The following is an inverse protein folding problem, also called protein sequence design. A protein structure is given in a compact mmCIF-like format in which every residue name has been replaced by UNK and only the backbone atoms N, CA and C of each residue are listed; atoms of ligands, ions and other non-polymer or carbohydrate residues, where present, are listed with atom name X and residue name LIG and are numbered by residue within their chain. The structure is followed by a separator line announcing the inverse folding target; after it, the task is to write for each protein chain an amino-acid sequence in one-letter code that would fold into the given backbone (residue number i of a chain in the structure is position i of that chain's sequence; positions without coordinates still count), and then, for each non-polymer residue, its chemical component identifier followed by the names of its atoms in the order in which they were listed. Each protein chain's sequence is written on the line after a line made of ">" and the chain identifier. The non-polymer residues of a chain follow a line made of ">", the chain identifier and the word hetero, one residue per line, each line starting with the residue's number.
data_IF_832471736886
#
_entry.id   IF_832471736886
#
_cell.length_a   1.000
_cell.length_b   1.000
_cell.length_c   1.000
_cell.angle_alpha   90.00
_cell.angle_beta   90.00
_cell.angle_gamma   90.00
#
_symmetry.space_group_name_H-M   'P 1'
#
loop_
_entity.id
_entity.type
_entity.pdbx_description
1 polymer ?
2 non-polymer ?
3 non-polymer ?
4 water ?
#
# COMPACT_ATOMS: atom_id res chain seq x y z
N UNK A 6 2.85 19.63 -11.83
CA UNK A 6 3.52 19.04 -10.67
C UNK A 6 3.49 20.04 -9.52
N UNK A 7 2.95 19.59 -8.39
CA UNK A 7 2.70 20.40 -7.18
C UNK A 7 1.47 21.29 -7.26
N UNK A 8 0.66 21.08 -8.30
CA UNK A 8 -0.68 21.64 -8.36
C UNK A 8 -1.68 20.50 -8.23
N UNK A 9 -1.19 19.39 -7.70
CA UNK A 9 -1.99 18.19 -7.51
C UNK A 9 -2.34 18.03 -6.04
N UNK A 10 -3.53 18.49 -5.64
CA UNK A 10 -3.93 18.53 -4.23
C UNK A 10 -4.05 17.14 -3.58
N UNK A 11 -4.43 16.13 -4.35
CA UNK A 11 -4.56 14.78 -3.82
C UNK A 11 -3.21 14.22 -3.35
N UNK A 12 -2.14 14.71 -3.95
CA UNK A 12 -0.79 14.21 -3.64
C UNK A 12 -0.19 14.93 -2.44
N UNK A 13 -0.51 16.21 -2.28
CA UNK A 13 -0.10 16.96 -1.11
C UNK A 13 -0.79 16.37 0.11
N UNK A 14 -2.01 15.88 -0.10
CA UNK A 14 -2.80 15.26 0.94
C UNK A 14 -2.21 13.91 1.37
N UNK A 15 -2.00 13.03 0.40
CA UNK A 15 -1.54 11.67 0.67
C UNK A 15 -0.18 11.67 1.37
N UNK A 16 0.70 12.58 0.95
CA UNK A 16 2.03 12.70 1.55
C UNK A 16 1.94 13.13 3.00
N UNK A 17 1.18 14.20 3.24
CA UNK A 17 1.04 14.77 4.58
C UNK A 17 0.44 13.78 5.59
N UNK A 18 -0.56 13.01 5.14
CA UNK A 18 -1.27 12.10 6.03
C UNK A 18 -0.56 10.77 6.23
N UNK A 19 0.37 10.44 5.35
CA UNK A 19 1.18 9.25 5.53
C UNK A 19 2.18 9.48 6.66
N UNK A 20 2.61 10.73 6.82
CA UNK A 20 3.49 11.11 7.91
C UNK A 20 2.78 10.99 9.26
N UNK A 21 1.52 11.40 9.29
CA UNK A 21 0.72 11.37 10.52
C UNK A 21 0.37 9.95 10.92
N UNK A 22 0.19 9.08 9.93
CA UNK A 22 -0.12 7.68 10.17
C UNK A 22 1.06 6.95 10.81
N UNK A 23 2.27 7.39 10.45
CA UNK A 23 3.48 6.82 11.03
C UNK A 23 3.63 7.25 12.49
N UNK A 24 3.41 8.54 12.75
CA UNK A 24 3.44 9.08 14.10
C UNK A 24 2.43 8.37 15.00
N UNK A 25 1.19 8.27 14.52
CA UNK A 25 0.11 7.68 15.29
C UNK A 25 0.30 6.18 15.57
N UNK A 26 0.95 5.48 14.65
CA UNK A 26 1.19 4.05 14.81
C UNK A 26 2.44 3.73 15.63
N UNK A 27 3.41 4.64 15.63
CA UNK A 27 4.63 4.46 16.42
C UNK A 27 4.31 4.47 17.91
N UNK A 28 5.24 3.97 18.76
CA UNK A 28 4.93 4.02 20.20
C UNK A 28 5.17 5.40 20.81
N UNK A 29 4.44 5.70 21.88
CA UNK A 29 4.43 7.03 22.49
C UNK A 29 4.14 8.14 21.47
N UNK A 30 2.96 8.09 20.82
CA UNK A 30 2.67 9.03 19.74
C UNK A 30 2.37 10.45 20.23
N UNK A 31 3.15 11.41 19.73
CA UNK A 31 2.91 12.82 20.02
C UNK A 31 2.60 13.55 18.72
N UNK A 32 1.34 13.95 18.55
CA UNK A 32 0.92 14.63 17.33
C UNK A 32 1.00 16.14 17.49
N UNK A 33 1.93 16.78 16.78
CA UNK A 33 2.11 18.25 16.83
C UNK A 33 0.90 18.96 16.24
N UNK A 34 0.45 20.04 16.86
CA UNK A 34 -0.70 20.78 16.37
C UNK A 34 -0.38 21.48 15.05
N UNK A 35 0.85 21.96 14.91
CA UNK A 35 1.30 22.57 13.67
C UNK A 35 1.21 21.57 12.52
N UNK A 36 1.74 20.38 12.74
CA UNK A 36 1.78 19.34 11.70
C UNK A 36 0.38 18.80 11.39
N UNK A 37 -0.45 18.68 12.43
CA UNK A 37 -1.82 18.20 12.24
C UNK A 37 -2.70 19.22 11.52
N UNK A 38 -2.62 20.47 11.96
CA UNK A 38 -3.45 21.53 11.39
C UNK A 38 -3.07 21.83 9.94
N UNK A 39 -1.79 21.66 9.62
CA UNK A 39 -1.31 21.85 8.25
C UNK A 39 -1.93 20.83 7.31
N UNK A 40 -1.94 19.57 7.73
CA UNK A 40 -2.48 18.49 6.92
C UNK A 40 -3.98 18.67 6.70
N UNK A 41 -4.65 19.21 7.72
CA UNK A 41 -6.09 19.48 7.64
C UNK A 41 -6.40 20.61 6.67
N UNK A 42 -5.46 21.54 6.51
CA UNK A 42 -5.65 22.66 5.59
C UNK A 42 -5.49 22.20 4.15
N UNK A 43 -4.80 21.09 3.96
CA UNK A 43 -4.57 20.53 2.63
C UNK A 43 -5.82 19.88 2.05
N UNK A 44 -6.84 19.72 2.89
CA UNK A 44 -8.13 19.17 2.47
C UNK A 44 -9.02 20.27 1.91
N UNK A 45 -8.89 21.47 2.47
CA UNK A 45 -9.66 22.64 2.04
C UNK A 45 -9.78 22.88 0.52
N UNK A 46 -8.67 22.69 -0.24
CA UNK A 46 -8.78 22.84 -1.69
C UNK A 46 -9.77 21.88 -2.36
N UNK A 47 -10.24 20.86 -1.65
CA UNK A 47 -11.25 19.96 -2.22
C UNK A 47 -12.57 20.70 -2.40
N UNK A 48 -12.84 21.66 -1.52
CA UNK A 48 -13.90 22.63 -1.75
C UNK A 48 -13.41 23.51 -2.89
N UNK A 49 -14.32 24.02 -3.71
CA UNK A 49 -13.91 24.80 -4.86
C UNK A 49 -13.69 23.88 -6.05
N UNK A 50 -13.83 22.58 -5.79
CA UNK A 50 -13.96 21.59 -6.84
C UNK A 50 -15.44 21.24 -6.88
N UNK A 51 -16.06 21.35 -5.73
CA UNK A 51 -17.50 21.24 -5.60
C UNK A 51 -18.09 22.57 -6.09
N UNK A 52 -19.42 22.68 -6.10
CA UNK A 52 -20.05 23.88 -6.62
C UNK A 52 -19.87 25.11 -5.75
N UNK A 53 -20.78 26.07 -5.91
CA UNK A 53 -20.85 27.23 -5.03
C UNK A 53 -21.84 26.88 -3.91
N UNK A 54 -22.55 25.79 -4.13
CA UNK A 54 -23.54 25.30 -3.18
C UNK A 54 -22.92 24.91 -1.84
N UNK A 55 -21.67 24.47 -1.88
CA UNK A 55 -21.01 23.97 -0.67
C UNK A 55 -20.02 24.97 -0.09
N UNK A 56 -20.30 26.25 -0.29
CA UNK A 56 -19.44 27.29 0.23
C UNK A 56 -19.69 27.48 1.72
N UNK A 57 -20.88 27.09 2.18
CA UNK A 57 -21.17 27.12 3.62
C UNK A 57 -20.38 26.03 4.34
N UNK A 58 -20.21 24.89 3.69
CA UNK A 58 -19.40 23.80 4.24
C UNK A 58 -17.92 24.18 4.23
N UNK A 59 -17.49 24.84 3.16
CA UNK A 59 -16.10 25.25 3.00
C UNK A 59 -15.66 26.23 4.08
N UNK A 60 -16.51 27.23 4.35
CA UNK A 60 -16.18 28.28 5.31
C UNK A 60 -16.08 27.69 6.70
N UNK A 61 -17.04 26.82 7.04
CA UNK A 61 -17.10 26.20 8.34
C UNK A 61 -15.85 25.35 8.64
N UNK A 62 -15.44 24.55 7.67
CA UNK A 62 -14.27 23.68 7.83
C UNK A 62 -12.98 24.50 7.91
N UNK A 63 -12.82 25.45 7.00
CA UNK A 63 -11.63 26.30 6.97
C UNK A 63 -11.50 27.12 8.25
N UNK A 64 -12.62 27.65 8.73
CA UNK A 64 -12.63 28.45 9.97
C UNK A 64 -12.14 27.62 11.15
N UNK A 65 -12.56 26.36 11.18
CA UNK A 65 -12.16 25.44 12.25
C UNK A 65 -10.69 25.05 12.14
N UNK A 66 -10.21 24.91 10.91
CA UNK A 66 -8.80 24.58 10.70
C UNK A 66 -7.93 25.79 11.04
N UNK A 67 -8.41 26.98 10.70
CA UNK A 67 -7.72 28.22 11.04
C UNK A 67 -7.49 28.33 12.53
N UNK A 68 -8.49 27.92 13.31
CA UNK A 68 -8.41 27.95 14.77
C UNK A 68 -7.31 27.01 15.26
N UNK A 69 -7.23 25.82 14.65
CA UNK A 69 -6.21 24.84 15.01
C UNK A 69 -4.82 25.33 14.61
N UNK A 70 -4.74 26.06 13.50
CA UNK A 70 -3.48 26.65 13.07
C UNK A 70 -3.07 27.75 14.05
N UNK A 71 -4.05 28.54 14.48
CA UNK A 71 -3.81 29.61 15.44
C UNK A 71 -3.39 29.04 16.79
N UNK A 72 -3.95 27.89 17.14
CA UNK A 72 -3.65 27.23 18.41
C UNK A 72 -2.27 26.59 18.39
N UNK A 73 -1.78 26.30 17.19
CA UNK A 73 -0.54 25.56 17.01
C UNK A 73 0.71 26.35 17.41
N UNK A 74 0.55 27.64 17.64
CA UNK A 74 1.68 28.50 17.95
C UNK A 74 1.88 28.66 19.46
N UNK A 75 0.92 28.18 20.24
CA UNK A 75 1.02 28.25 21.69
C UNK A 75 0.98 26.85 22.30
N UNK A 76 0.19 25.96 21.69
CA UNK A 76 0.01 24.61 22.21
C UNK A 76 0.93 23.60 21.52
N UNK A 77 1.60 22.77 22.32
CA UNK A 77 2.52 21.75 21.81
C UNK A 77 1.86 20.68 20.95
N UNK A 78 1.18 19.74 21.60
CA UNK A 78 0.55 18.63 20.90
C UNK A 78 -0.98 18.65 21.02
N UNK A 79 -1.63 17.73 20.31
CA UNK A 79 -3.09 17.62 20.35
C UNK A 79 -3.57 17.24 21.74
N UNK A 80 -2.82 16.35 22.40
CA UNK A 80 -3.14 15.92 23.75
C UNK A 80 -3.11 17.09 24.72
N UNK A 81 -2.05 17.89 24.64
CA UNK A 81 -1.91 19.07 25.48
C UNK A 81 -3.07 20.03 25.24
N UNK A 82 -3.45 20.18 23.98
CA UNK A 82 -4.54 21.05 23.59
C UNK A 82 -5.85 20.66 24.28
N UNK A 83 -6.17 19.38 24.24
CA UNK A 83 -7.39 18.88 24.87
C UNK A 83 -7.32 19.04 26.38
N UNK A 84 -6.17 18.72 26.97
CA UNK A 84 -5.99 18.84 28.42
C UNK A 84 -6.19 20.26 28.91
N UNK A 85 -5.73 21.23 28.14
CA UNK A 85 -5.90 22.63 28.50
C UNK A 85 -7.36 23.05 28.48
N UNK A 86 -8.12 22.45 27.57
CA UNK A 86 -9.54 22.78 27.43
C UNK A 86 -10.39 22.12 28.50
N UNK A 87 -9.99 20.92 28.94
CA UNK A 87 -10.65 20.27 30.06
C UNK A 87 -10.42 21.09 31.31
N UNK A 88 -9.17 21.52 31.48
CA UNK A 88 -8.74 22.26 32.66
C UNK A 88 -9.39 23.64 32.76
N UNK A 89 -9.74 24.20 31.60
CA UNK A 89 -10.41 25.49 31.56
C UNK A 89 -11.93 25.29 31.50
N UNK A 90 -12.32 24.02 31.47
CA UNK A 90 -13.73 23.63 31.41
C UNK A 90 -14.47 24.31 30.27
N UNK A 91 -13.98 24.10 29.05
CA UNK A 91 -14.57 24.70 27.87
C UNK A 91 -14.54 23.74 26.69
N UNK A 92 -14.51 22.45 26.97
CA UNK A 92 -14.40 21.41 25.95
C UNK A 92 -15.52 21.48 24.91
N UNK A 93 -16.74 21.68 25.39
CA UNK A 93 -17.90 21.68 24.52
C UNK A 93 -18.37 23.10 24.20
N UNK A 94 -17.64 24.08 24.70
CA UNK A 94 -17.93 25.48 24.40
C UNK A 94 -17.71 25.76 22.91
N UNK A 95 -18.65 26.47 22.30
CA UNK A 95 -18.61 26.75 20.87
C UNK A 95 -17.33 27.48 20.46
N UNK A 96 -16.65 26.94 19.45
CA UNK A 96 -15.45 27.54 18.93
C UNK A 96 -14.18 27.18 19.67
N UNK A 97 -14.30 26.30 20.66
CA UNK A 97 -13.12 25.85 21.41
C UNK A 97 -12.27 24.91 20.55
N UNK A 98 -10.99 24.82 20.90
CA UNK A 98 -10.04 24.01 20.16
C UNK A 98 -10.46 22.53 20.10
N UNK A 99 -10.85 22.00 21.25
CA UNK A 99 -11.26 20.60 21.37
C UNK A 99 -12.52 20.30 20.56
N UNK A 100 -13.50 21.20 20.64
CA UNK A 100 -14.75 21.05 19.90
C UNK A 100 -14.51 21.12 18.40
N UNK A 101 -13.73 22.11 17.97
CA UNK A 101 -13.34 22.23 16.57
C UNK A 101 -12.62 20.98 16.08
N UNK A 102 -11.78 20.40 16.94
CA UNK A 102 -11.04 19.19 16.62
C UNK A 102 -12.00 18.03 16.33
N UNK A 103 -13.04 17.93 17.15
CA UNK A 103 -14.03 16.87 17.00
C UNK A 103 -14.77 16.99 15.66
N UNK A 104 -15.15 18.21 15.31
CA UNK A 104 -15.81 18.46 14.03
C UNK A 104 -14.86 18.22 12.86
N UNK A 105 -13.62 18.70 13.00
CA UNK A 105 -12.60 18.49 11.98
C UNK A 105 -12.32 17.01 11.78
N UNK A 106 -12.32 16.27 12.89
CA UNK A 106 -12.13 14.83 12.86
C UNK A 106 -13.21 14.16 12.01
N UNK A 107 -14.44 14.65 12.15
CA UNK A 107 -15.56 14.16 11.34
C UNK A 107 -15.35 14.53 9.88
N UNK A 108 -14.74 15.68 9.65
CA UNK A 108 -14.44 16.14 8.31
C UNK A 108 -13.47 15.20 7.62
N UNK A 109 -12.45 14.76 8.35
CA UNK A 109 -11.47 13.82 7.84
C UNK A 109 -12.11 12.48 7.53
N UNK A 110 -13.04 12.07 8.39
CA UNK A 110 -13.76 10.83 8.20
C UNK A 110 -14.69 10.93 7.00
N UNK A 111 -15.21 12.13 6.77
CA UNK A 111 -16.09 12.38 5.63
C UNK A 111 -15.33 12.20 4.32
N UNK A 112 -14.13 12.75 4.26
CA UNK A 112 -13.28 12.62 3.09
C UNK A 112 -12.92 11.16 2.86
N UNK A 113 -12.62 10.46 3.95
CA UNK A 113 -12.24 9.05 3.91
C UNK A 113 -13.33 8.16 3.29
N UNK A 114 -14.55 8.27 3.82
CA UNK A 114 -15.66 7.48 3.32
C UNK A 114 -16.02 7.87 1.88
N UNK A 115 -15.88 9.15 1.57
CA UNK A 115 -16.17 9.63 0.22
C UNK A 115 -15.19 9.03 -0.78
N UNK A 116 -13.92 9.02 -0.41
CA UNK A 116 -12.88 8.43 -1.26
C UNK A 116 -13.14 6.95 -1.45
N UNK A 117 -13.56 6.29 -0.37
CA UNK A 117 -13.90 4.87 -0.42
C UNK A 117 -15.07 4.63 -1.36
N UNK A 118 -16.11 5.45 -1.26
CA UNK A 118 -17.29 5.31 -2.09
C UNK A 118 -17.03 5.70 -3.55
N UNK A 119 -16.15 6.69 -3.75
CA UNK A 119 -15.80 7.12 -5.11
C UNK A 119 -15.03 6.03 -5.84
N UNK A 120 -14.03 5.46 -5.16
CA UNK A 120 -13.22 4.38 -5.73
C UNK A 120 -14.10 3.21 -6.15
N UNK A 121 -15.11 2.92 -5.33
CA UNK A 121 -16.04 1.83 -5.62
C UNK A 121 -16.99 2.18 -6.76
N UNK A 122 -17.39 3.45 -6.84
CA UNK A 122 -18.39 3.89 -7.81
C UNK A 122 -17.81 4.14 -9.19
N UNK A 123 -16.69 3.52 -9.51
CA UNK A 123 -16.08 3.66 -10.83
C UNK A 123 -16.97 3.06 -11.90
N UNK A 124 -17.17 3.79 -12.99
CA UNK A 124 -18.05 3.35 -14.06
C UNK A 124 -19.37 4.10 -13.98
N UNK A 125 -19.37 5.16 -13.18
CA UNK A 125 -20.55 5.99 -12.96
C UNK A 125 -20.11 7.44 -12.83
N UNK A 126 -20.50 8.26 -13.80
CA UNK A 126 -20.03 9.65 -13.86
C UNK A 126 -20.74 10.58 -12.87
N UNK A 127 -21.64 10.02 -12.08
CA UNK A 127 -22.34 10.82 -11.08
C UNK A 127 -21.72 10.63 -9.70
N UNK A 128 -21.53 11.73 -8.99
CA UNK A 128 -20.98 11.68 -7.64
C UNK A 128 -22.11 11.66 -6.62
N UNK A 129 -23.34 11.57 -7.11
CA UNK A 129 -24.52 11.64 -6.27
C UNK A 129 -24.55 10.55 -5.21
N UNK A 130 -24.38 9.30 -5.64
CA UNK A 130 -24.36 8.16 -4.72
C UNK A 130 -23.22 8.17 -3.69
N UNK A 131 -21.96 8.37 -4.14
CA UNK A 131 -20.88 8.38 -3.14
C UNK A 131 -21.04 9.50 -2.12
N UNK A 132 -21.36 10.70 -2.60
CA UNK A 132 -21.55 11.85 -1.73
C UNK A 132 -22.70 11.66 -0.73
N UNK A 133 -23.83 11.15 -1.23
CA UNK A 133 -25.00 10.90 -0.40
C UNK A 133 -24.73 9.85 0.67
N UNK A 134 -24.17 8.71 0.27
CA UNK A 134 -23.88 7.62 1.19
C UNK A 134 -22.88 8.04 2.27
N UNK A 135 -21.85 8.79 1.87
CA UNK A 135 -20.79 9.18 2.80
C UNK A 135 -21.25 10.23 3.82
N UNK A 136 -22.05 11.19 3.35
CA UNK A 136 -22.59 12.20 4.26
C UNK A 136 -23.53 11.55 5.26
N UNK A 137 -24.29 10.56 4.79
CA UNK A 137 -25.25 9.87 5.63
C UNK A 137 -24.57 9.10 6.76
N UNK A 138 -23.41 8.53 6.45
CA UNK A 138 -22.69 7.74 7.44
C UNK A 138 -21.97 8.63 8.47
N UNK A 139 -21.36 9.70 7.99
CA UNK A 139 -20.49 10.53 8.82
C UNK A 139 -21.17 11.71 9.50
N UNK A 140 -21.89 12.53 8.73
CA UNK A 140 -22.40 13.79 9.25
C UNK A 140 -23.90 13.82 9.57
N UNK A 141 -24.69 13.01 8.88
CA UNK A 141 -26.14 12.96 9.14
C UNK A 141 -26.54 12.72 10.61
N UNK A 142 -25.83 11.84 11.33
CA UNK A 142 -26.19 11.69 12.75
C UNK A 142 -25.94 12.94 13.60
N UNK A 143 -25.13 13.87 13.11
CA UNK A 143 -24.72 15.01 13.92
C UNK A 143 -25.31 16.35 13.47
N UNK A 144 -25.81 16.40 12.24
CA UNK A 144 -26.37 17.64 11.70
C UNK A 144 -27.88 17.71 11.88
N UNK A 145 -28.36 18.90 12.24
CA UNK A 145 -29.80 19.14 12.38
C UNK A 145 -30.52 19.01 11.05
N UNK A 146 -31.85 19.04 11.09
CA UNK A 146 -32.67 18.80 9.91
C UNK A 146 -32.39 19.79 8.78
N UNK A 147 -32.36 21.07 9.11
CA UNK A 147 -32.17 22.14 8.13
C UNK A 147 -30.84 22.00 7.40
N UNK A 148 -29.79 21.72 8.16
CA UNK A 148 -28.46 21.48 7.61
C UNK A 148 -28.48 20.27 6.67
N UNK A 149 -29.13 19.21 7.11
CA UNK A 149 -29.22 17.99 6.32
C UNK A 149 -29.97 18.19 5.02
N UNK A 150 -31.03 19.01 5.06
CA UNK A 150 -31.81 19.28 3.87
C UNK A 150 -31.11 20.23 2.92
N UNK A 151 -30.39 21.20 3.48
CA UNK A 151 -29.60 22.12 2.67
C UNK A 151 -28.54 21.35 1.92
N UNK A 152 -27.98 20.35 2.58
CA UNK A 152 -26.94 19.50 2.01
C UNK A 152 -27.48 18.64 0.86
N UNK A 153 -28.64 18.03 1.07
CA UNK A 153 -29.24 17.19 0.03
C UNK A 153 -29.57 18.00 -1.21
N UNK A 154 -29.88 19.28 -1.02
CA UNK A 154 -30.11 20.17 -2.16
C UNK A 154 -28.81 20.42 -2.91
N UNK A 155 -27.75 20.72 -2.15
CA UNK A 155 -26.45 21.00 -2.73
C UNK A 155 -25.86 19.82 -3.49
N UNK A 156 -26.39 18.63 -3.24
CA UNK A 156 -25.96 17.42 -3.93
C UNK A 156 -26.28 17.50 -5.42
N UNK A 157 -27.30 18.28 -5.77
CA UNK A 157 -27.70 18.46 -7.16
C UNK A 157 -26.76 19.42 -7.89
N UNK A 158 -26.02 20.21 -7.12
CA UNK A 158 -25.09 21.18 -7.69
C UNK A 158 -23.68 20.62 -7.80
N UNK A 159 -23.52 19.34 -7.47
CA UNK A 159 -22.24 18.67 -7.55
C UNK A 159 -21.75 18.58 -8.99
N UNK A 160 -20.43 18.52 -9.18
CA UNK A 160 -19.88 18.26 -10.52
C UNK A 160 -20.01 16.77 -10.85
N UNK A 161 -19.65 16.39 -12.07
CA UNK A 161 -19.60 14.99 -12.44
C UNK A 161 -18.31 14.38 -11.89
N UNK A 162 -18.22 13.06 -11.92
CA UNK A 162 -17.03 12.37 -11.42
C UNK A 162 -15.80 12.77 -12.24
N UNK A 163 -15.97 12.78 -13.56
CA UNK A 163 -14.90 13.14 -14.48
C UNK A 163 -14.40 14.56 -14.23
N UNK A 164 -15.33 15.47 -14.00
CA UNK A 164 -14.99 16.87 -13.79
C UNK A 164 -14.30 17.12 -12.45
N UNK A 165 -14.66 16.34 -11.43
CA UNK A 165 -14.00 16.42 -10.13
C UNK A 165 -12.53 16.05 -10.25
N UNK A 166 -12.27 14.92 -10.91
CA UNK A 166 -10.92 14.44 -11.11
C UNK A 166 -10.13 15.38 -12.01
N UNK A 167 -10.84 16.01 -12.95
CA UNK A 167 -10.24 17.00 -13.83
C UNK A 167 -9.73 18.19 -13.05
N UNK A 168 -10.55 18.68 -12.13
CA UNK A 168 -10.18 19.82 -11.29
C UNK A 168 -9.12 19.43 -10.25
N UNK A 169 -9.12 18.16 -9.85
CA UNK A 169 -8.09 17.64 -8.96
C UNK A 169 -6.83 17.31 -9.74
N UNK A 170 -6.91 17.43 -11.06
CA UNK A 170 -5.79 17.24 -11.97
C UNK A 170 -5.18 15.85 -11.91
N UNK A 171 -6.04 14.83 -11.91
CA UNK A 171 -5.58 13.44 -11.94
C UNK A 171 -6.48 12.63 -12.87
N UNK A 172 -5.89 11.66 -13.56
CA UNK A 172 -6.69 10.69 -14.30
C UNK A 172 -7.19 9.64 -13.32
N UNK A 173 -8.06 8.76 -13.78
CA UNK A 173 -8.69 7.75 -12.90
C UNK A 173 -7.67 6.90 -12.13
N UNK A 174 -6.61 6.50 -12.82
CA UNK A 174 -5.58 5.64 -12.23
C UNK A 174 -4.87 6.29 -11.06
N UNK A 175 -4.34 7.49 -11.29
CA UNK A 175 -3.58 8.21 -10.26
C UNK A 175 -4.48 8.64 -9.11
N UNK A 176 -5.68 9.08 -9.45
CA UNK A 176 -6.66 9.51 -8.45
C UNK A 176 -7.00 8.38 -7.49
N UNK A 177 -7.26 7.20 -8.04
CA UNK A 177 -7.66 6.05 -7.23
C UNK A 177 -6.53 5.61 -6.30
N UNK A 178 -5.29 5.89 -6.71
CA UNK A 178 -4.12 5.56 -5.90
C UNK A 178 -3.98 6.49 -4.69
N UNK A 179 -3.98 7.80 -4.96
CA UNK A 179 -3.77 8.78 -3.90
C UNK A 179 -4.98 8.92 -2.98
N UNK A 180 -6.14 8.51 -3.47
CA UNK A 180 -7.34 8.44 -2.63
C UNK A 180 -7.25 7.27 -1.69
N UNK A 181 -6.89 6.11 -2.22
CA UNK A 181 -6.74 4.89 -1.44
C UNK A 181 -5.65 5.05 -0.39
N UNK A 182 -4.63 5.84 -0.73
CA UNK A 182 -3.56 6.15 0.20
C UNK A 182 -4.07 6.90 1.43
N UNK A 183 -4.86 7.94 1.18
CA UNK A 183 -5.43 8.73 2.26
C UNK A 183 -6.34 7.87 3.13
N UNK A 184 -7.16 7.05 2.48
CA UNK A 184 -8.06 6.13 3.16
C UNK A 184 -7.28 5.23 4.11
N UNK A 185 -6.15 4.74 3.65
CA UNK A 185 -5.29 3.89 4.47
C UNK A 185 -4.61 4.66 5.59
N UNK A 186 -4.19 5.88 5.29
CA UNK A 186 -3.44 6.70 6.24
C UNK A 186 -4.35 7.30 7.32
N UNK A 187 -5.54 7.75 6.91
CA UNK A 187 -6.45 8.44 7.81
C UNK A 187 -7.13 7.54 8.83
N UNK A 188 -7.30 6.27 8.48
CA UNK A 188 -7.97 5.31 9.36
C UNK A 188 -7.34 5.16 10.76
N UNK A 189 -6.00 4.96 10.83
CA UNK A 189 -5.44 4.91 12.19
C UNK A 189 -5.45 6.28 12.86
N UNK A 190 -5.40 7.35 12.08
CA UNK A 190 -5.44 8.69 12.63
C UNK A 190 -6.80 9.01 13.24
N UNK A 191 -7.87 8.68 12.52
CA UNK A 191 -9.23 8.90 13.00
C UNK A 191 -9.49 8.09 14.27
N UNK A 192 -8.93 6.88 14.31
CA UNK A 192 -9.02 6.02 15.49
C UNK A 192 -8.28 6.65 16.67
N UNK A 193 -7.09 7.19 16.40
CA UNK A 193 -6.29 7.85 17.41
C UNK A 193 -7.04 9.05 18.01
N UNK A 194 -7.59 9.87 17.12
CA UNK A 194 -8.36 11.04 17.54
C UNK A 194 -9.59 10.65 18.34
N UNK A 195 -10.32 9.65 17.84
CA UNK A 195 -11.48 9.11 18.56
C UNK A 195 -11.09 8.68 19.96
N UNK A 196 -9.95 8.02 20.08
CA UNK A 196 -9.48 7.49 21.36
C UNK A 196 -9.03 8.55 22.35
N UNK A 197 -8.45 9.64 21.84
CA UNK A 197 -8.09 10.78 22.69
C UNK A 197 -9.32 11.28 23.43
N UNK A 198 -10.44 11.33 22.71
CA UNK A 198 -11.70 11.77 23.27
C UNK A 198 -12.29 10.75 24.23
N UNK A 199 -12.34 9.49 23.82
CA UNK A 199 -12.92 8.43 24.63
C UNK A 199 -12.11 8.13 25.89
N UNK A 200 -10.78 8.16 25.77
CA UNK A 200 -9.92 7.84 26.91
C UNK A 200 -9.97 8.93 27.97
N UNK A 201 -10.52 10.08 27.61
CA UNK A 201 -10.63 11.20 28.53
C UNK A 201 -12.09 11.46 28.91
N UNK A 202 -12.93 10.45 28.67
CA UNK A 202 -14.35 10.50 29.01
C UNK A 202 -15.06 11.74 28.48
N UNK A 203 -14.72 12.15 27.26
CA UNK A 203 -15.32 13.34 26.66
C UNK A 203 -16.46 12.98 25.73
N UNK A 204 -16.43 11.77 25.18
CA UNK A 204 -17.40 11.36 24.18
C UNK A 204 -17.08 11.91 22.81
N UNK A 205 -17.76 11.41 21.79
CA UNK A 205 -17.53 11.86 20.42
C UNK A 205 -18.84 12.15 19.69
N UNK A 206 -19.97 12.04 20.39
CA UNK A 206 -21.27 12.20 19.76
C UNK A 206 -21.93 13.55 20.05
N UNK A 207 -21.15 14.52 20.51
CA UNK A 207 -21.70 15.84 20.83
C UNK A 207 -21.24 16.90 19.84
N UNK B 6 30.69 -24.51 0.75
CA UNK B 6 31.10 -25.75 0.11
C UNK B 6 30.57 -26.96 0.86
N UNK B 7 29.91 -26.70 1.98
CA UNK B 7 29.30 -27.75 2.78
C UNK B 7 27.87 -27.36 3.15
N UNK B 8 27.45 -26.19 2.70
CA UNK B 8 26.07 -25.75 2.91
C UNK B 8 25.18 -26.14 1.73
N UNK B 9 23.88 -26.15 1.96
CA UNK B 9 22.94 -26.60 0.95
C UNK B 9 21.96 -25.49 0.60
N UNK B 10 22.00 -25.03 -0.66
CA UNK B 10 21.21 -23.90 -1.17
C UNK B 10 19.72 -24.04 -0.92
N UNK B 11 19.15 -25.21 -1.16
CA UNK B 11 17.73 -25.44 -0.94
C UNK B 11 17.35 -25.27 0.53
N UNK B 12 18.27 -25.61 1.41
CA UNK B 12 18.02 -25.51 2.85
C UNK B 12 18.12 -24.08 3.36
N UNK B 13 19.03 -23.30 2.79
CA UNK B 13 19.14 -21.89 3.15
C UNK B 13 17.90 -21.12 2.68
N UNK B 14 17.36 -21.56 1.54
CA UNK B 14 16.15 -20.98 0.98
C UNK B 14 14.93 -21.26 1.87
N UNK B 15 14.69 -22.54 2.14
CA UNK B 15 13.53 -22.94 2.93
C UNK B 15 13.57 -22.34 4.33
N UNK B 16 14.77 -22.16 4.87
CA UNK B 16 14.93 -21.58 6.20
C UNK B 16 14.48 -20.12 6.22
N UNK B 17 15.02 -19.33 5.29
CA UNK B 17 14.72 -17.90 5.22
C UNK B 17 13.26 -17.60 4.95
N UNK B 18 12.65 -18.38 4.04
CA UNK B 18 11.27 -18.14 3.65
C UNK B 18 10.27 -18.68 4.67
N UNK B 19 10.72 -19.60 5.52
CA UNK B 19 9.91 -20.06 6.64
C UNK B 19 9.77 -18.91 7.63
N UNK B 20 10.84 -18.15 7.79
CA UNK B 20 10.85 -17.00 8.68
C UNK B 20 10.00 -15.86 8.16
N UNK B 21 9.87 -15.76 6.83
CA UNK B 21 9.09 -14.70 6.22
C UNK B 21 7.60 -14.99 6.22
N UNK B 22 7.25 -16.27 6.06
CA UNK B 22 5.85 -16.69 6.09
C UNK B 22 5.28 -16.48 7.49
N UNK B 23 6.14 -16.56 8.50
CA UNK B 23 5.74 -16.34 9.88
C UNK B 23 5.44 -14.86 10.14
N UNK B 24 6.28 -13.99 9.57
CA UNK B 24 6.04 -12.55 9.65
C UNK B 24 4.74 -12.21 8.93
N UNK B 25 4.65 -12.62 7.67
CA UNK B 25 3.51 -12.33 6.82
C UNK B 25 2.19 -12.85 7.40
N UNK B 26 2.25 -13.95 8.15
CA UNK B 26 1.05 -14.52 8.73
C UNK B 26 0.70 -13.97 10.12
N UNK B 27 1.55 -13.11 10.64
CA UNK B 27 1.32 -12.51 11.95
C UNK B 27 0.36 -11.33 11.82
N UNK B 28 -0.17 -10.83 12.96
CA UNK B 28 -1.00 -9.63 12.84
C UNK B 28 -0.26 -8.36 12.45
N UNK B 29 -0.88 -7.55 11.60
CA UNK B 29 -0.28 -6.33 11.02
C UNK B 29 1.21 -6.43 10.66
N UNK B 30 1.52 -7.33 9.71
CA UNK B 30 2.92 -7.64 9.38
C UNK B 30 3.70 -6.52 8.70
N UNK B 31 4.98 -6.41 9.06
CA UNK B 31 5.91 -5.51 8.39
C UNK B 31 7.10 -6.31 7.90
N UNK B 32 7.31 -6.33 6.59
CA UNK B 32 8.47 -7.04 6.04
C UNK B 32 9.62 -6.08 5.77
N UNK B 33 10.69 -6.18 6.57
CA UNK B 33 11.87 -5.32 6.36
C UNK B 33 12.56 -5.67 5.06
N UNK B 34 13.07 -4.66 4.36
CA UNK B 34 13.68 -4.84 3.05
C UNK B 34 14.97 -5.65 3.11
N UNK B 35 15.74 -5.48 4.19
CA UNK B 35 16.96 -6.24 4.39
C UNK B 35 16.68 -7.74 4.41
N UNK B 36 15.73 -8.14 5.25
CA UNK B 36 15.37 -9.54 5.40
C UNK B 36 14.76 -10.11 4.11
N UNK B 37 13.93 -9.31 3.46
CA UNK B 37 13.30 -9.74 2.21
C UNK B 37 14.31 -9.88 1.08
N UNK B 38 15.10 -8.83 0.87
CA UNK B 38 16.10 -8.82 -0.20
C UNK B 38 17.13 -9.93 -0.03
N UNK B 39 17.47 -10.26 1.22
CA UNK B 39 18.42 -11.32 1.50
C UNK B 39 17.85 -12.68 1.11
N UNK B 40 16.59 -12.90 1.46
CA UNK B 40 15.90 -14.15 1.16
C UNK B 40 15.80 -14.36 -0.34
N UNK B 41 15.60 -13.28 -1.08
CA UNK B 41 15.51 -13.35 -2.54
C UNK B 41 16.85 -13.66 -3.19
N UNK B 42 17.93 -13.17 -2.58
CA UNK B 42 19.27 -13.43 -3.11
C UNK B 42 19.65 -14.90 -2.93
N UNK B 43 18.99 -15.57 -1.99
CA UNK B 43 19.22 -16.98 -1.75
C UNK B 43 18.65 -17.84 -2.88
N UNK B 44 17.81 -17.23 -3.71
CA UNK B 44 17.18 -17.93 -4.83
C UNK B 44 17.97 -17.74 -6.12
N UNK B 45 18.76 -16.67 -6.17
CA UNK B 45 19.62 -16.38 -7.31
C UNK B 45 20.50 -17.55 -7.80
N UNK B 46 21.19 -18.26 -6.87
CA UNK B 46 22.03 -19.37 -7.33
C UNK B 46 21.25 -20.48 -8.05
N UNK B 47 19.94 -20.54 -7.82
CA UNK B 47 19.09 -21.55 -8.43
C UNK B 47 18.90 -21.33 -9.94
N UNK B 48 18.90 -20.07 -10.36
CA UNK B 48 18.77 -19.73 -11.77
C UNK B 48 20.08 -19.99 -12.51
N UNK B 49 21.17 -20.08 -11.75
CA UNK B 49 22.47 -20.33 -12.33
C UNK B 49 22.71 -21.81 -12.54
N UNK B 50 21.71 -22.62 -12.17
CA UNK B 50 21.81 -24.07 -12.27
C UNK B 50 20.99 -24.62 -13.44
N UNK B 51 20.66 -23.75 -14.40
CA UNK B 51 19.74 -24.11 -15.47
C UNK B 51 20.30 -23.95 -16.88
N UNK B 52 21.61 -23.76 -17.01
CA UNK B 52 22.24 -23.62 -18.31
C UNK B 52 22.59 -22.20 -18.67
N UNK B 53 23.52 -22.05 -19.61
CA UNK B 53 24.02 -20.74 -20.04
C UNK B 53 22.93 -19.83 -20.57
N UNK B 54 21.96 -20.41 -21.28
CA UNK B 54 20.87 -19.64 -21.86
C UNK B 54 20.09 -18.87 -20.80
N UNK B 55 19.93 -19.51 -19.63
CA UNK B 55 19.17 -18.92 -18.55
C UNK B 55 20.06 -18.20 -17.54
N UNK B 56 21.34 -18.08 -17.87
CA UNK B 56 22.26 -17.27 -17.08
C UNK B 56 21.88 -15.80 -17.27
N UNK B 57 21.24 -15.50 -18.40
CA UNK B 57 20.75 -14.16 -18.68
C UNK B 57 19.51 -13.85 -17.86
N UNK B 58 18.72 -14.88 -17.57
CA UNK B 58 17.59 -14.74 -16.68
C UNK B 58 18.10 -14.44 -15.28
N UNK B 59 19.07 -15.24 -14.84
CA UNK B 59 19.70 -15.07 -13.54
C UNK B 59 20.27 -13.66 -13.41
N UNK B 60 20.96 -13.20 -14.45
CA UNK B 60 21.55 -11.87 -14.49
C UNK B 60 20.51 -10.78 -14.26
N UNK B 61 19.36 -10.93 -14.90
CA UNK B 61 18.27 -9.96 -14.76
C UNK B 61 17.69 -9.97 -13.34
N UNK B 62 17.44 -11.16 -12.82
CA UNK B 62 16.89 -11.32 -11.46
C UNK B 62 17.85 -10.82 -10.40
N UNK B 63 19.13 -11.16 -10.54
CA UNK B 63 20.16 -10.73 -9.61
C UNK B 63 20.28 -9.22 -9.59
N UNK B 64 20.24 -8.61 -10.77
CA UNK B 64 20.31 -7.15 -10.89
C UNK B 64 19.18 -6.49 -10.10
N UNK B 65 18.00 -7.09 -10.12
CA UNK B 65 16.84 -6.54 -9.41
C UNK B 65 16.94 -6.75 -7.91
N UNK B 66 17.40 -7.91 -7.48
CA UNK B 66 17.59 -8.18 -6.07
C UNK B 66 18.65 -7.26 -5.48
N UNK B 67 19.72 -7.03 -6.24
CA UNK B 67 20.76 -6.09 -5.87
C UNK B 67 20.19 -4.71 -5.56
N UNK B 68 19.28 -4.25 -6.42
CA UNK B 68 18.64 -2.96 -6.24
C UNK B 68 17.87 -2.89 -4.92
N UNK B 69 17.22 -3.99 -4.58
CA UNK B 69 16.46 -4.07 -3.33
C UNK B 69 17.40 -4.11 -2.12
N UNK B 70 18.55 -4.74 -2.29
CA UNK B 70 19.57 -4.78 -1.24
C UNK B 70 20.09 -3.38 -0.95
N UNK B 71 20.37 -2.64 -2.02
CA UNK B 71 20.83 -1.26 -1.89
C UNK B 71 19.74 -0.39 -1.26
N UNK B 72 18.49 -0.70 -1.59
CA UNK B 72 17.35 0.04 -1.07
C UNK B 72 17.18 -0.23 0.43
N UNK B 73 17.53 -1.43 0.84
CA UNK B 73 17.32 -1.89 2.22
C UNK B 73 18.17 -1.15 3.24
N UNK B 74 19.21 -0.47 2.78
CA UNK B 74 20.12 0.24 3.69
C UNK B 74 19.50 1.51 4.23
N UNK B 75 18.49 2.03 3.55
CA UNK B 75 17.89 3.31 3.94
C UNK B 75 16.37 3.26 4.00
N UNK B 76 15.78 2.12 3.64
CA UNK B 76 14.33 1.96 3.70
C UNK B 76 13.94 0.79 4.61
N UNK B 77 13.06 1.07 5.56
CA UNK B 77 12.69 0.09 6.59
C UNK B 77 11.94 -1.12 6.02
N UNK B 78 10.67 -0.93 5.70
CA UNK B 78 9.81 -2.03 5.25
C UNK B 78 9.47 -1.91 3.77
N UNK B 79 8.93 -3.00 3.20
CA UNK B 79 8.52 -3.01 1.79
C UNK B 79 7.42 -1.99 1.52
N UNK B 80 6.56 -1.78 2.52
CA UNK B 80 5.45 -0.84 2.39
C UNK B 80 5.95 0.60 2.24
N UNK B 81 6.92 0.98 3.08
CA UNK B 81 7.54 2.29 3.00
C UNK B 81 8.18 2.49 1.64
N UNK B 82 8.85 1.45 1.15
CA UNK B 82 9.48 1.47 -0.16
C UNK B 82 8.48 1.78 -1.27
N UNK B 83 7.35 1.08 -1.26
CA UNK B 83 6.31 1.30 -2.25
C UNK B 83 5.68 2.69 -2.10
N UNK B 84 5.54 3.12 -0.85
CA UNK B 84 5.00 4.44 -0.55
C UNK B 84 5.87 5.57 -1.09
N UNK B 85 7.19 5.41 -0.95
CA UNK B 85 8.14 6.42 -1.41
C UNK B 85 8.12 6.58 -2.92
N UNK B 86 7.84 5.49 -3.64
CA UNK B 86 7.74 5.54 -5.09
C UNK B 86 6.44 6.19 -5.55
N UNK B 87 5.36 5.92 -4.82
CA UNK B 87 4.07 6.54 -5.10
C UNK B 87 4.18 8.05 -4.91
N UNK B 88 4.96 8.45 -3.92
CA UNK B 88 5.19 9.86 -3.65
C UNK B 88 6.06 10.50 -4.72
N UNK B 89 7.04 9.75 -5.20
CA UNK B 89 7.96 10.26 -6.22
C UNK B 89 7.40 10.09 -7.62
N UNK B 90 6.22 9.46 -7.71
CA UNK B 90 5.56 9.20 -8.98
C UNK B 90 6.50 8.48 -9.96
N UNK B 91 7.03 7.34 -9.53
CA UNK B 91 7.95 6.56 -10.34
C UNK B 91 7.73 5.07 -10.14
N UNK B 92 6.49 4.68 -9.87
CA UNK B 92 6.15 3.29 -9.57
C UNK B 92 6.48 2.36 -10.74
N UNK B 93 6.01 2.72 -11.93
CA UNK B 93 6.20 1.88 -13.12
C UNK B 93 7.43 2.26 -13.91
N UNK B 94 8.21 3.20 -13.38
CA UNK B 94 9.46 3.61 -14.03
C UNK B 94 10.48 2.49 -13.97
N UNK B 95 11.20 2.27 -15.07
CA UNK B 95 12.17 1.19 -15.15
C UNK B 95 13.29 1.32 -14.11
N UNK B 96 13.53 0.25 -13.38
CA UNK B 96 14.60 0.24 -12.38
C UNK B 96 14.17 0.74 -11.02
N UNK B 97 12.91 1.16 -10.90
CA UNK B 97 12.40 1.58 -9.60
C UNK B 97 12.27 0.39 -8.67
N UNK B 98 12.34 0.66 -7.36
CA UNK B 98 12.25 -0.39 -6.35
C UNK B 98 10.95 -1.17 -6.45
N UNK B 99 9.85 -0.43 -6.61
CA UNK B 99 8.51 -1.02 -6.68
C UNK B 99 8.34 -1.90 -7.91
N UNK B 100 8.81 -1.42 -9.06
CA UNK B 100 8.73 -2.21 -10.29
C UNK B 100 9.59 -3.46 -10.20
N UNK B 101 10.82 -3.29 -9.70
CA UNK B 101 11.71 -4.41 -9.47
C UNK B 101 11.08 -5.44 -8.54
N UNK B 102 10.40 -4.95 -7.51
CA UNK B 102 9.74 -5.81 -6.54
C UNK B 102 8.68 -6.68 -7.20
N UNK B 103 7.96 -6.11 -8.16
CA UNK B 103 6.91 -6.83 -8.86
C UNK B 103 7.47 -7.97 -9.69
N UNK B 104 8.61 -7.72 -10.34
CA UNK B 104 9.28 -8.75 -11.12
C UNK B 104 9.92 -9.81 -10.23
N UNK B 105 10.53 -9.37 -9.13
CA UNK B 105 11.11 -10.29 -8.17
C UNK B 105 10.02 -11.21 -7.60
N UNK B 106 8.86 -10.63 -7.35
CA UNK B 106 7.70 -11.37 -6.87
C UNK B 106 7.35 -12.48 -7.86
N UNK B 107 7.33 -12.12 -9.14
CA UNK B 107 7.05 -13.09 -10.19
C UNK B 107 8.12 -14.16 -10.24
N UNK B 108 9.36 -13.75 -9.97
CA UNK B 108 10.48 -14.67 -9.93
C UNK B 108 10.31 -15.71 -8.84
N UNK B 109 9.81 -15.26 -7.68
CA UNK B 109 9.55 -16.15 -6.56
C UNK B 109 8.42 -17.12 -6.90
N UNK B 110 7.42 -16.62 -7.61
CA UNK B 110 6.28 -17.45 -8.01
C UNK B 110 6.70 -18.51 -9.01
N UNK B 111 7.67 -18.16 -9.85
CA UNK B 111 8.18 -19.07 -10.86
C UNK B 111 8.88 -20.26 -10.21
N UNK B 112 9.69 -19.98 -9.19
CA UNK B 112 10.40 -21.02 -8.46
C UNK B 112 9.42 -21.92 -7.72
N UNK B 113 8.37 -21.31 -7.18
CA UNK B 113 7.31 -22.07 -6.51
C UNK B 113 6.64 -23.07 -7.44
N UNK B 114 6.19 -22.60 -8.60
CA UNK B 114 5.51 -23.45 -9.56
C UNK B 114 6.48 -24.48 -10.17
N UNK B 115 7.73 -24.06 -10.36
CA UNK B 115 8.76 -24.95 -10.88
C UNK B 115 8.97 -26.13 -9.92
N UNK B 116 9.01 -25.84 -8.63
CA UNK B 116 9.19 -26.86 -7.61
C UNK B 116 8.00 -27.82 -7.58
N UNK B 117 6.80 -27.25 -7.62
CA UNK B 117 5.57 -28.03 -7.69
C UNK B 117 5.61 -28.99 -8.87
N UNK B 118 6.11 -28.50 -10.00
CA UNK B 118 6.19 -29.31 -11.21
C UNK B 118 7.30 -30.36 -11.14
N UNK B 119 8.44 -29.97 -10.56
CA UNK B 119 9.54 -30.90 -10.35
C UNK B 119 9.14 -32.03 -9.39
N UNK B 120 8.50 -31.65 -8.29
CA UNK B 120 8.03 -32.62 -7.30
C UNK B 120 7.03 -33.59 -7.91
N UNK B 121 6.14 -33.07 -8.75
CA UNK B 121 5.10 -33.89 -9.36
C UNK B 121 5.54 -34.57 -10.65
N UNK B 122 6.85 -34.57 -10.92
CA UNK B 122 7.37 -35.26 -12.11
C UNK B 122 8.51 -36.22 -11.76
N UNK B 123 8.51 -36.72 -10.53
CA UNK B 123 9.52 -37.67 -10.11
C UNK B 123 9.44 -38.94 -10.95
N UNK B 124 10.59 -39.39 -11.46
CA UNK B 124 10.65 -40.55 -12.33
C UNK B 124 11.07 -40.15 -13.74
N UNK B 125 10.79 -38.90 -14.10
CA UNK B 125 11.16 -38.37 -15.41
C UNK B 125 12.39 -37.48 -15.28
N UNK B 126 13.50 -37.90 -15.89
CA UNK B 126 14.78 -37.22 -15.71
C UNK B 126 14.90 -35.92 -16.52
N UNK B 127 13.82 -35.52 -17.18
CA UNK B 127 13.84 -34.28 -17.95
C UNK B 127 13.22 -33.13 -17.16
N UNK B 128 13.80 -31.94 -17.29
CA UNK B 128 13.25 -30.75 -16.65
C UNK B 128 12.41 -29.97 -17.66
N UNK B 129 12.38 -30.47 -18.88
CA UNK B 129 11.70 -29.83 -20.00
C UNK B 129 10.25 -29.45 -19.67
N UNK B 130 9.48 -30.43 -19.21
CA UNK B 130 8.09 -30.21 -18.86
C UNK B 130 7.87 -29.29 -17.64
N UNK B 131 8.57 -29.56 -16.51
CA UNK B 131 8.39 -28.66 -15.36
C UNK B 131 8.79 -27.22 -15.63
N UNK B 132 9.87 -27.03 -16.40
CA UNK B 132 10.33 -25.69 -16.75
C UNK B 132 9.35 -24.99 -17.69
N UNK B 133 8.86 -25.73 -18.67
CA UNK B 133 7.93 -25.18 -19.67
C UNK B 133 6.60 -24.77 -19.03
N UNK B 134 6.04 -25.67 -18.22
CA UNK B 134 4.74 -25.42 -17.60
C UNK B 134 4.78 -24.21 -16.65
N UNK B 135 5.82 -24.16 -15.82
CA UNK B 135 5.95 -23.08 -14.85
C UNK B 135 6.24 -21.73 -15.49
N UNK B 136 7.01 -21.72 -16.58
CA UNK B 136 7.25 -20.47 -17.30
C UNK B 136 5.97 -19.99 -17.98
N UNK B 137 5.21 -20.93 -18.51
CA UNK B 137 3.97 -20.61 -19.21
C UNK B 137 2.96 -19.98 -18.27
N UNK B 138 2.87 -20.50 -17.06
CA UNK B 138 1.90 -20.03 -16.08
C UNK B 138 2.28 -18.67 -15.48
N UNK B 139 3.57 -18.47 -15.22
CA UNK B 139 4.01 -17.29 -14.47
C UNK B 139 4.50 -16.12 -15.32
N UNK B 140 5.36 -16.40 -16.29
CA UNK B 140 6.05 -15.33 -17.01
C UNK B 140 5.54 -15.06 -18.42
N UNK B 141 5.02 -16.10 -19.08
CA UNK B 141 4.49 -15.95 -20.44
C UNK B 141 3.47 -14.82 -20.64
N UNK B 142 2.55 -14.61 -19.68
CA UNK B 142 1.63 -13.49 -19.86
C UNK B 142 2.26 -12.10 -19.68
N UNK B 143 3.57 -12.03 -19.45
CA UNK B 143 4.22 -10.75 -19.19
C UNK B 143 5.41 -10.48 -20.10
N UNK B 144 5.86 -11.49 -20.82
CA UNK B 144 6.99 -11.33 -21.74
C UNK B 144 6.55 -11.25 -23.19
N UNK B 145 7.21 -10.38 -23.96
CA UNK B 145 6.91 -10.23 -25.37
C UNK B 145 7.27 -11.47 -26.16
N UNK B 146 6.86 -11.49 -27.43
CA UNK B 146 7.07 -12.64 -28.30
C UNK B 146 8.54 -13.04 -28.42
N UNK B 147 9.42 -12.04 -28.43
CA UNK B 147 10.84 -12.29 -28.61
C UNK B 147 11.44 -13.04 -27.42
N UNK B 148 11.14 -12.57 -26.21
CA UNK B 148 11.66 -13.19 -25.00
C UNK B 148 11.10 -14.60 -24.81
N UNK B 149 9.81 -14.77 -25.08
CA UNK B 149 9.16 -16.07 -25.00
C UNK B 149 9.82 -17.09 -25.92
N UNK B 150 10.27 -16.64 -27.09
CA UNK B 150 10.94 -17.51 -28.04
C UNK B 150 12.36 -17.85 -27.62
N UNK B 151 13.08 -16.86 -27.11
CA UNK B 151 14.45 -17.07 -26.63
C UNK B 151 14.46 -18.03 -25.46
N UNK B 152 13.45 -17.90 -24.59
CA UNK B 152 13.31 -18.77 -23.43
C UNK B 152 13.04 -20.22 -23.87
N UNK B 153 12.18 -20.39 -24.86
CA UNK B 153 11.83 -21.71 -25.34
C UNK B 153 13.01 -22.43 -25.98
N UNK B 154 13.91 -21.66 -26.58
CA UNK B 154 15.13 -22.20 -27.14
C UNK B 154 16.12 -22.50 -26.03
N UNK B 155 16.05 -21.70 -24.97
CA UNK B 155 16.92 -21.89 -23.82
C UNK B 155 16.62 -23.20 -23.11
N UNK B 156 15.42 -23.72 -23.34
CA UNK B 156 14.99 -24.99 -22.75
C UNK B 156 15.89 -26.15 -23.15
N UNK B 157 16.61 -25.98 -24.26
CA UNK B 157 17.50 -27.03 -24.75
C UNK B 157 18.82 -27.07 -23.99
N UNK B 158 19.12 -26.01 -23.25
CA UNK B 158 20.36 -25.96 -22.47
C UNK B 158 20.12 -26.35 -21.02
N UNK B 159 18.91 -26.82 -20.74
CA UNK B 159 18.57 -27.28 -19.39
C UNK B 159 19.38 -28.51 -19.03
N UNK B 160 19.77 -28.62 -17.74
CA UNK B 160 20.42 -29.83 -17.28
C UNK B 160 19.40 -30.94 -17.07
N UNK B 161 19.87 -32.15 -16.80
CA UNK B 161 18.95 -33.23 -16.46
C UNK B 161 18.44 -33.00 -15.05
N UNK B 162 17.34 -33.67 -14.70
CA UNK B 162 16.77 -33.56 -13.36
C UNK B 162 17.78 -34.04 -12.34
N UNK B 163 18.55 -35.06 -12.71
CA UNK B 163 19.60 -35.60 -11.86
C UNK B 163 20.70 -34.56 -11.60
N UNK B 164 21.11 -33.87 -12.65
CA UNK B 164 22.21 -32.91 -12.55
C UNK B 164 21.81 -31.62 -11.84
N UNK B 165 20.51 -31.29 -11.89
CA UNK B 165 20.00 -30.14 -11.15
C UNK B 165 20.13 -30.38 -9.65
N UNK B 166 19.72 -31.56 -9.22
CA UNK B 166 19.80 -31.94 -7.81
C UNK B 166 21.24 -32.06 -7.36
N UNK B 167 22.11 -32.50 -8.27
CA UNK B 167 23.54 -32.56 -7.99
C UNK B 167 24.12 -31.18 -7.71
N UNK B 168 23.73 -30.22 -8.54
CA UNK B 168 24.17 -28.84 -8.38
C UNK B 168 23.51 -28.16 -7.17
N UNK B 169 22.33 -28.66 -6.80
CA UNK B 169 21.67 -28.19 -5.59
C UNK B 169 22.19 -28.97 -4.40
N UNK B 170 23.05 -29.95 -4.68
CA UNK B 170 23.68 -30.79 -3.65
C UNK B 170 22.68 -31.50 -2.74
N UNK B 171 21.68 -32.13 -3.35
CA UNK B 171 20.69 -32.90 -2.62
C UNK B 171 20.32 -34.17 -3.38
N UNK B 172 19.90 -35.20 -2.66
CA UNK B 172 19.27 -36.34 -3.30
C UNK B 172 17.77 -36.11 -3.30
N UNK B 173 17.02 -36.99 -3.97
CA UNK B 173 15.58 -36.84 -4.14
C UNK B 173 14.81 -36.63 -2.83
N UNK B 174 15.22 -37.32 -1.78
CA UNK B 174 14.49 -37.30 -0.52
C UNK B 174 14.44 -35.92 0.13
N UNK B 175 15.61 -35.31 0.31
CA UNK B 175 15.69 -34.01 0.97
C UNK B 175 15.36 -32.86 0.01
N UNK B 176 15.66 -33.05 -1.26
CA UNK B 176 15.35 -32.04 -2.28
C UNK B 176 13.85 -31.82 -2.36
N UNK B 177 13.10 -32.92 -2.35
CA UNK B 177 11.65 -32.86 -2.39
C UNK B 177 11.08 -32.19 -1.14
N UNK B 178 11.64 -32.55 0.01
CA UNK B 178 11.21 -32.00 1.29
C UNK B 178 11.44 -30.48 1.35
N UNK B 179 12.63 -30.05 0.96
CA UNK B 179 12.99 -28.64 1.04
C UNK B 179 12.32 -27.77 -0.05
N UNK B 180 12.08 -28.37 -1.21
CA UNK B 180 11.33 -27.68 -2.26
C UNK B 180 9.89 -27.44 -1.80
N UNK B 181 9.28 -28.48 -1.26
CA UNK B 181 7.91 -28.40 -0.74
C UNK B 181 7.81 -27.38 0.39
N UNK B 182 8.87 -27.27 1.17
CA UNK B 182 8.92 -26.30 2.26
C UNK B 182 8.82 -24.87 1.71
N UNK B 183 9.55 -24.62 0.62
CA UNK B 183 9.49 -23.32 -0.04
C UNK B 183 8.10 -23.08 -0.61
N UNK B 184 7.55 -24.12 -1.25
CA UNK B 184 6.20 -24.05 -1.83
C UNK B 184 5.19 -23.64 -0.77
N UNK B 185 5.36 -24.18 0.43
CA UNK B 185 4.52 -23.85 1.57
C UNK B 185 4.80 -22.44 2.05
N UNK B 186 6.08 -22.11 2.21
CA UNK B 186 6.49 -20.84 2.78
C UNK B 186 6.24 -19.65 1.84
N UNK B 187 6.57 -19.83 0.56
CA UNK B 187 6.46 -18.74 -0.41
C UNK B 187 5.02 -18.35 -0.73
N UNK B 188 4.11 -19.32 -0.66
CA UNK B 188 2.71 -19.09 -1.04
C UNK B 188 2.01 -17.93 -0.30
N UNK B 189 2.12 -17.89 1.04
CA UNK B 189 1.55 -16.72 1.72
C UNK B 189 2.35 -15.44 1.45
N UNK B 190 3.66 -15.56 1.26
CA UNK B 190 4.49 -14.40 0.96
C UNK B 190 4.10 -13.78 -0.37
N UNK B 191 3.91 -14.63 -1.39
CA UNK B 191 3.54 -14.17 -2.71
C UNK B 191 2.17 -13.50 -2.71
N UNK B 192 1.22 -14.12 -2.01
CA UNK B 192 -0.11 -13.54 -1.86
C UNK B 192 -0.07 -12.20 -1.14
N UNK B 193 0.76 -12.13 -0.10
CA UNK B 193 0.97 -10.89 0.64
C UNK B 193 1.46 -9.77 -0.28
N UNK B 194 2.47 -10.09 -1.07
CA UNK B 194 3.06 -9.14 -2.01
C UNK B 194 2.05 -8.67 -3.05
N UNK B 195 1.25 -9.61 -3.59
CA UNK B 195 0.22 -9.29 -4.55
C UNK B 195 -0.80 -8.33 -3.94
N UNK B 196 -1.21 -8.66 -2.72
CA UNK B 196 -2.18 -7.84 -2.00
C UNK B 196 -1.63 -6.47 -1.62
N UNK B 197 -0.30 -6.36 -1.52
CA UNK B 197 0.32 -5.06 -1.27
C UNK B 197 0.09 -4.12 -2.44
N UNK B 198 0.30 -4.65 -3.65
CA UNK B 198 0.07 -3.88 -4.87
C UNK B 198 -1.41 -3.59 -5.09
N UNK B 199 -2.24 -4.61 -4.92
CA UNK B 199 -3.68 -4.47 -5.16
C UNK B 199 -4.37 -3.55 -4.15
N UNK B 200 -3.97 -3.64 -2.88
CA UNK B 200 -4.58 -2.79 -1.84
C UNK B 200 -4.15 -1.34 -2.01
N UNK B 201 -2.94 -1.12 -2.51
CA UNK B 201 -2.46 0.22 -2.77
C UNK B 201 -2.90 0.69 -4.16
N UNK B 202 -3.76 -0.11 -4.79
CA UNK B 202 -4.35 0.22 -6.09
C UNK B 202 -3.31 0.43 -7.20
N UNK B 203 -2.24 -0.37 -7.17
CA UNK B 203 -1.16 -0.23 -8.14
C UNK B 203 -1.26 -1.22 -9.31
N UNK B 204 -1.92 -2.34 -9.09
CA UNK B 204 -2.02 -3.39 -10.09
C UNK B 204 -0.82 -4.31 -10.07
N UNK B 205 -0.97 -5.49 -10.66
CA UNK B 205 0.11 -6.49 -10.70
C UNK B 205 0.30 -7.04 -12.11
N UNK B 206 -0.32 -6.39 -13.09
CA UNK B 206 -0.32 -6.89 -14.46
C UNK B 206 0.62 -6.12 -15.38
N UNK B 207 1.34 -5.14 -14.82
CA UNK B 207 2.21 -4.30 -15.63
C UNK B 207 3.67 -4.70 -15.54
X LIG C 1 -18.07 15.78 -2.70
X LIG C 1 -19.24 15.44 -1.79
X LIG C 1 -19.52 16.58 -0.81
X LIG C 1 -20.66 16.15 0.15
X LIG C 1 -21.09 17.36 1.00
X LIG C 1 -20.01 17.69 2.02
X LIG C 1 -20.61 17.56 3.43
X LIG C 1 -20.27 18.82 4.27
X LIG C 1 -21.57 19.41 4.86
X LIG C 1 -21.26 20.08 6.22
X LIG C 1 -22.13 21.36 6.39
X LIG C 1 -21.36 22.39 7.31
X LIG C 1 -22.34 23.25 8.11
X LIG C 1 -22.43 22.74 9.54
X LIG C 1 -21.92 23.51 10.59
X LIG C 1 -22.13 23.14 12.07
X LIG C 1 -23.46 22.77 12.28
X LIG C 1 -21.24 21.99 12.49
X LIG C 1 -20.88 22.18 13.94
X LIG C 1 -20.23 23.44 14.08
X LIG C 1 -20.13 24.11 15.51
X LIG C 1 -21.51 24.50 15.88
X LIG C 1 -19.35 25.47 15.29
X LIG C 1 -19.50 23.22 16.50
X LIG C 1 -20.04 21.97 11.69
X LIG C 1 -19.52 20.77 11.25
X LIG C 1 -20.07 19.57 11.53
X LIG C 1 -18.22 20.89 10.40
X LIG C 1 -18.32 20.04 9.10
X LIG C 1 -17.45 20.68 8.04
X LIG C 1 -16.49 19.61 7.43
X LIG C 1 -16.90 19.34 5.97
X LIG C 1 -15.94 18.29 5.35
X LIG C 1 -16.25 18.12 3.84
X LIG C 1 -15.47 16.88 3.34
X LIG C 1 -14.68 17.23 2.08
X LIG C 1 -15.55 18.05 1.13
X LIG C 1 -14.65 18.78 0.15
X LIG D 1 -38.13 27.11 2.89
X LIG D 1 -38.33 25.62 2.63
X LIG D 1 -39.82 25.37 2.31
X LIG D 1 -40.12 23.86 2.45
X LIG D 1 -41.12 23.67 3.61
X LIG D 1 -41.85 22.33 3.44
X LIG D 1 -40.90 21.21 3.92
X LIG D 1 -41.73 20.19 4.75
X LIG D 1 -41.15 20.15 6.18
X LIG D 1 -41.38 18.74 6.82
X LIG D 1 -41.23 18.85 8.36
X LIG D 1 -39.71 18.74 8.79
X LIG D 1 -39.58 17.62 9.85
X LIG D 1 -39.18 18.19 11.19
X LIG D 1 -37.98 17.83 11.80
X LIG D 1 -37.60 18.32 13.22
X LIG D 1 -36.89 17.35 13.89
X LIG D 1 -36.74 19.56 13.09
X LIG D 1 -36.25 19.98 14.47
X LIG D 1 -35.16 19.15 14.84
X LIG D 1 -33.71 19.36 14.21
X LIG D 1 -33.81 20.34 13.11
X LIG D 1 -33.34 17.97 13.53
X LIG D 1 -32.70 19.77 15.21
X LIG D 1 -37.54 20.60 12.46
X LIG D 1 -37.03 21.87 12.21
X LIG D 1 -35.83 22.33 12.63
X LIG D 1 -37.96 22.77 11.36
X LIG D 1 -38.73 21.93 10.29
X LIG D 1 -38.91 22.75 9.03
X LIG D 1 -40.39 22.70 8.58
X LIG D 1 -40.56 23.49 7.25
X LIG D 1 -39.79 24.84 7.33
X LIG D 1 -40.63 25.94 6.64
X LIG D 1 -40.72 27.14 7.59
X LIG D 1 -41.54 28.25 6.92
X LIG D 1 -41.53 29.47 7.83
X LIG D 1 -42.39 30.55 7.21
X LIG E 1 -42.93 21.97 -0.65
X LIG E 1 -41.68 21.97 -1.54
X LIG E 1 -40.66 20.93 -1.01
X LIG E 1 -41.06 19.52 -1.50
X LIG E 1 -39.80 18.63 -1.51
X LIG E 1 -40.20 17.16 -1.66
X LIG E 1 -39.14 16.28 -0.91
X LIG E 1 -39.49 14.78 -1.06
X LIG E 1 -39.64 14.17 0.32
X LIG E 1 -38.59 14.25 1.23
X LIG E 1 -38.76 13.75 2.68
X LIG E 1 -38.05 12.58 2.85
X LIG E 1 -38.29 14.80 3.67
X LIG E 1 -38.57 14.35 5.09
X LIG E 1 -38.39 12.93 5.21
X LIG E 1 -37.05 12.34 5.83
X LIG E 1 -35.94 13.11 5.23
X LIG E 1 -36.93 10.87 5.28
X LIG E 1 -37.05 12.39 7.32
X LIG E 1 -38.98 16.04 3.44
X LIG E 1 -38.36 17.08 2.75
X LIG E 1 -37.13 16.99 2.22
X LIG E 1 -39.19 18.38 2.64
X LIG F 1 18.74 -18.32 -29.55
X LIG F 1 18.79 -18.66 -28.05
X LIG F 1 19.10 -17.40 -27.23
X LIG F 1 19.74 -17.79 -25.89
X LIG F 1 19.40 -16.73 -24.82
X LIG F 1 18.16 -17.18 -24.03
X LIG F 1 17.56 -15.97 -23.28
X LIG F 1 16.32 -16.45 -22.47
X LIG F 1 16.36 -15.83 -21.06
X LIG F 1 16.57 -14.29 -21.17
X LIG F 1 15.26 -13.56 -20.81
X LIG F 1 15.42 -12.88 -19.41
X LIG F 1 14.04 -12.47 -18.85
X LIG F 1 14.02 -10.99 -18.55
X LIG F 1 12.92 -10.21 -18.91
X LIG F 1 12.73 -8.77 -18.37
X LIG F 1 12.34 -7.93 -19.38
X LIG F 1 11.67 -8.75 -17.27
X LIG F 1 11.26 -7.30 -17.08
X LIG F 1 12.35 -6.54 -16.59
X LIG F 1 12.31 -4.95 -16.65
X LIG F 1 11.20 -4.54 -15.76
X LIG F 1 11.83 -4.58 -18.12
X LIG F 1 13.59 -4.32 -16.29
X LIG F 1 12.18 -9.27 -16.03
X LIG F 1 11.55 -10.34 -15.42
X LIG F 1 10.52 -11.03 -15.96
X LIG F 1 12.11 -10.72 -14.01
X LIG F 1 13.35 -11.65 -14.17
X LIG F 1 12.93 -13.09 -14.22
X LIG F 1 13.39 -13.72 -15.58
X LIG F 1 13.16 -15.26 -15.54
X LIG F 1 12.67 -15.75 -16.93
X LIG F 1 13.39 -17.07 -17.29
X LIG F 1 12.70 -18.25 -16.58
X LIG F 1 13.64 -19.46 -16.58
X LIG F 1 12.97 -20.62 -17.29
X LIG F 1 13.15 -21.89 -16.48
X LIG G 1 30.48 -9.90 -27.48
X LIG G 1 30.46 -9.39 -26.20
X LIG G 1 29.09 -10.25 -27.89
X LIG G 1 29.10 -10.61 -29.22
X LIG G 1 27.92 -10.54 -29.94
X LIG G 1 27.25 -11.88 -29.92
X LIG G 1 26.32 -11.92 -30.93
X LIG H 1 27.81 -17.09 -23.90
X LIG H 1 27.15 -16.47 -22.86
X LIG H 1 27.04 -18.31 -24.30
X LIG H 1 27.67 -18.90 -25.37
X LIG H 1 27.07 -19.99 -25.99
X LIG H 1 27.95 -20.48 -27.08
X LIG H 1 27.46 -21.68 -27.56
X LIG I 1 29.92 -14.13 -26.17
X LIG I 1 31.06 -13.96 -25.41
X LIG I 1 30.07 -15.34 -27.02
X LIG I 1 28.92 -15.54 -27.75
X LIG I 1 28.91 -16.51 -28.73
X LIG I 1 27.87 -16.16 -29.74
X LIG I 1 28.01 -17.00 -30.83
X LIG J 1 24.06 -30.94 -17.59
X LIG J 1 23.02 -31.81 -17.87
X LIG J 1 23.89 -29.69 -18.38
X LIG J 1 24.75 -28.73 -17.90
X LIG J 1 24.22 -27.62 -17.28
X LIG J 1 25.35 -26.82 -16.70
X LIG J 1 24.83 -25.83 -15.87
#
# INVERSE_FOLDING_TARGET
>A
SMADSEADKPLRKISAAFKKLAIIVNSPNPEVPVTQFSHACSLVSPLFGCLGIAFKFAEMNYVAKVDDLVRASSSISTLVVMMDKDIEADCVRKAGSHTRNLLRVKRGLDMVKVLFEQIIASEGDNSLKDPATKSYAQVFAPHHGWAIRKAVSLGMYALPTRAHLLNMLKEDEAAAKIHMQSYVNSSAPLITYLDNLFLSKQLGIDW
>B
SMADSEADKPLRKISAAFKKLAIIVNSPNPEVPVTQFSHACSLVSPLFGCLGIAFKFAEMNYVAKVDDLVRASSSISTLVVMMDKDIEADCVRKAGSHTRNLLRVKRGLDMVKVLFEQIIASEGDNSLKDPATKSYAQVFAPHHGWAIRKAVSLGMYALPTRAHLLNMLKEDEAAAKIHMQSYVNSSAPLITYLDNLFLSKQLGIDW
>C hetero
1 1PZ CAS CAF CAG CAH CAI CAJ CAK CAL CAM CAN CAO CAP CAQ CAE CAD CAC OAR CAB CAA OBB PAX OAZ OBA OAY NAW CAU OAV CAT CBC CBD CBE CBF CBG CBH CBI CBJ CBK CBL
>D hetero
1 1PZ CAS CAF CAG CAH CAI CAJ CAK CAL CAM CAN CAO CAP CAQ CAE CAD CAC OAR CAB CAA OBB PAX OAZ OBA OAY NAW CAU OAV CAT CBC CBD CBE CBF CBG CBH CBI CBJ CBK CBL
>E hetero
1 1PZ CAJ CAK CAL CAM CAN CAO CAP CAQ CAE CAD CAC OAR CAB CAA OBB PAX OAZ OBA OAY NAW CAU OAV CAT
>F hetero
1 1PZ CAS CAF CAG CAH CAI CAJ CAK CAL CAM CAN CAO CAP CAQ CAE CAD CAC OAR CAB CAA OBB PAX OAZ OBA OAY NAW CAU OAV CAT CBC CBD CBE CBF CBG CBH CBI CBJ CBK CBL
>G hetero
1 PEG C1 O1 C2 O2 C3 C4 O4
>H hetero
1 PEG C1 O1 C2 O2 C3 C4 O4
>I hetero
1 PEG C1 O1 C2 O2 C3 C4 O4
>J hetero
1 PEG C1 O1 C2 O2 C3 C4 O4
#
